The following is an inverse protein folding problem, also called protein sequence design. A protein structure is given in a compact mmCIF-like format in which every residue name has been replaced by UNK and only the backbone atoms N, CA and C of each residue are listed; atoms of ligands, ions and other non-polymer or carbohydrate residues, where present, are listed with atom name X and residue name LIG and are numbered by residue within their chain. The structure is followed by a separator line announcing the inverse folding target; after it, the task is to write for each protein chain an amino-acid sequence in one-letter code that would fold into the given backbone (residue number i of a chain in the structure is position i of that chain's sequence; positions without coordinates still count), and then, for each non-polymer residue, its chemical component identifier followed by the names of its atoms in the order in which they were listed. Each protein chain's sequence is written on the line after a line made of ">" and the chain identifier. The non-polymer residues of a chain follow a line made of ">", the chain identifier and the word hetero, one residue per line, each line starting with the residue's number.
data_IF_931978414094
#
_entry.id   IF_931978414094
#
_cell.length_a   1.000
_cell.length_b   1.000
_cell.length_c   1.000
_cell.angle_alpha   90.00
_cell.angle_beta   90.00
_cell.angle_gamma   90.00
#
_symmetry.space_group_name_H-M   'P 1'
#
loop_
_entity.id
_entity.type
_entity.pdbx_description
1 polymer ?
#
# COMPACT_ATOMS: atom_id res chain seq x y z
N UNK A 1 -10.65 0.02 -14.43
CA UNK A 1 -9.56 0.67 -13.87
C UNK A 1 -8.49 -0.01 -13.87
N UNK A 2 -7.94 0.82 -15.08
CA UNK A 2 -6.50 0.24 -15.59
C UNK A 2 -5.09 0.17 -14.19
N UNK A 3 -4.93 -0.31 -13.67
CA UNK A 3 -3.55 -0.03 -12.63
C UNK A 3 -2.97 -1.53 -12.64
N UNK A 4 -1.93 -1.52 -13.93
CA UNK A 4 -1.28 -3.23 -13.60
C UNK A 4 -0.16 -3.25 -14.76
N UNK A 5 0.26 -2.62 -15.39
CA UNK A 5 1.83 -2.47 -16.73
C UNK A 5 2.68 -1.50 -16.89
N UNK A 6 2.75 -0.68 -15.59
CA UNK A 6 3.62 0.68 -15.45
C UNK A 6 4.46 -0.38 -14.66
N UNK A 7 5.95 -0.60 -15.57
CA UNK A 7 7.01 -1.30 -14.93
C UNK A 7 7.80 -0.27 -13.80
N UNK A 8 7.06 0.65 -13.21
CA UNK A 8 8.24 1.70 -13.02
C UNK A 8 8.75 2.48 -13.86
N UNK A 9 9.54 4.05 -13.03
CA UNK A 9 10.49 4.57 -14.35
C UNK A 9 11.86 3.97 -14.72
N UNK A 10 12.18 3.89 -15.72
CA UNK A 10 13.42 3.18 -15.82
C UNK A 10 14.65 4.63 -16.02
N UNK A 11 14.57 5.71 -16.36
CA UNK A 11 15.61 6.94 -16.38
C UNK A 11 15.62 7.28 -15.18
N UNK A 12 17.34 7.92 -15.00
CA UNK A 12 17.16 8.41 -13.97
C UNK A 12 16.82 9.56 -13.22
N UNK A 13 16.00 10.59 -14.21
CA UNK A 13 14.89 11.68 -14.04
C UNK A 13 13.51 10.82 -13.42
N UNK A 14 13.02 9.73 -13.89
CA UNK A 14 12.14 9.30 -13.60
C UNK A 14 12.26 8.59 -12.45
N UNK A 15 13.19 8.13 -12.04
CA UNK A 15 13.54 7.26 -10.54
C UNK A 15 13.41 8.60 -9.57
N UNK A 16 14.29 9.63 -9.61
CA UNK A 16 15.06 10.81 -8.60
C UNK A 16 12.83 11.63 -8.41
N UNK A 17 12.38 11.77 -9.82
CA UNK A 17 10.72 11.98 -9.54
C UNK A 17 9.66 11.31 -8.76
N UNK A 18 9.90 10.14 -8.76
CA UNK A 18 9.47 9.06 -8.18
C UNK A 18 9.75 8.83 -6.39
N UNK A 19 11.27 9.05 -6.27
CA UNK A 19 11.42 8.97 -5.09
C UNK A 19 11.14 10.61 -4.64
N UNK A 20 11.40 11.96 -5.24
CA UNK A 20 10.30 12.70 -4.70
C UNK A 20 8.64 13.01 -4.19
N UNK A 21 8.22 12.40 -5.20
CA UNK A 21 6.75 12.17 -5.30
C UNK A 21 6.63 11.28 -3.96
N UNK A 22 7.49 9.81 -3.40
CA UNK A 22 7.38 9.54 -2.21
C UNK A 22 7.46 10.15 -0.98
N UNK A 23 8.81 11.19 -1.08
CA UNK A 23 8.40 11.97 0.53
C UNK A 23 7.66 13.15 0.14
N UNK A 24 7.75 13.83 -0.47
CA UNK A 24 6.09 14.94 -1.02
C UNK A 24 4.70 14.00 -0.21
N UNK A 25 4.84 12.95 -0.94
CA UNK A 25 2.81 12.41 -0.52
C UNK A 25 3.50 11.44 0.87
N UNK A 26 4.31 10.59 1.13
CA UNK A 26 4.58 10.53 2.54
C UNK A 26 3.92 9.04 2.64
N UNK A 27 2.99 8.50 1.24
CA UNK A 27 2.41 7.42 1.47
C UNK A 27 3.69 5.89 1.23
N UNK A 28 5.21 6.21 1.49
CA UNK A 28 5.96 5.29 1.61
C UNK A 28 6.88 5.34 2.07
N UNK A 29 6.44 6.25 3.64
CA UNK A 29 7.58 6.52 4.49
C UNK A 29 7.29 4.81 5.33
N UNK A 30 8.64 4.44 6.27
CA UNK A 30 8.47 3.49 7.05
C UNK A 30 7.31 3.33 7.74
N UNK A 31 7.13 4.62 8.62
CA UNK A 31 5.82 4.92 9.19
C UNK A 31 4.43 4.73 8.33
N UNK A 32 4.25 4.84 7.30
CA UNK A 32 3.09 5.08 6.59
C UNK A 32 3.15 3.46 6.05
N UNK A 33 4.14 2.75 5.77
CA UNK A 33 4.24 1.09 5.48
C UNK A 33 4.16 0.53 6.43
N UNK A 34 4.06 0.76 7.71
CA UNK A 34 3.99 0.09 9.01
C UNK A 34 2.22 0.50 9.30
N UNK A 35 1.67 1.50 9.56
CA UNK A 35 0.41 1.69 9.76
C UNK A 35 -0.29 0.78 8.44
N UNK A 36 -0.10 1.17 7.14
CA UNK A 36 -0.57 -0.08 6.45
C UNK A 36 -0.74 -1.29 6.69
N UNK A 37 0.42 -1.71 7.35
CA UNK A 37 0.24 -3.32 7.59
C UNK A 37 -0.60 -3.51 8.57
N UNK A 38 -0.66 -2.64 9.94
CA UNK A 38 -1.60 -3.09 10.86
C UNK A 38 -2.68 -2.95 10.68
N UNK A 39 -3.19 -1.54 9.44
CA UNK A 39 -4.75 -1.75 9.24
C UNK A 39 -4.67 -3.11 7.83
N UNK A 40 -4.00 -3.57 7.44
CA UNK A 40 -4.41 -4.86 6.99
C UNK A 40 -4.98 -6.05 7.59
N UNK A 41 -3.79 -5.98 9.11
CA UNK A 41 -3.87 -7.03 9.43
C UNK A 41 -5.47 -6.99 10.46
N UNK A 42 -5.76 -6.35 11.01
CA UNK A 42 -6.88 -6.02 11.11
C UNK A 42 -7.79 -6.32 10.87
N UNK A 43 -7.90 -5.83 9.34
CA UNK A 43 -8.93 -6.33 8.38
C UNK A 43 -9.26 -7.78 8.67
N UNK A 44 -8.04 -8.58 8.09
CA UNK A 44 -8.12 -9.86 8.00
C UNK A 44 -8.70 -10.33 9.02
N UNK A 45 -7.68 -10.12 10.27
CA UNK A 45 -8.85 -10.42 11.95
C UNK A 45 -10.25 -10.33 11.89
N UNK A 46 -10.66 -9.19 10.99
CA UNK A 46 -11.97 -8.81 11.25
C UNK A 46 -13.22 -9.76 9.93
N UNK A 47 -12.66 -10.10 9.05
CA UNK A 47 -12.98 -10.99 8.28
C UNK A 47 -12.80 -12.19 8.62
N UNK A 48 -11.93 -12.53 9.24
CA UNK A 48 -11.58 -14.05 9.90
C UNK A 48 -12.54 -14.44 10.87
N UNK A 49 -13.35 -13.38 11.74
CA UNK A 49 -13.96 -13.29 12.98
C UNK A 49 -15.61 -13.39 12.16
N UNK A 50 -15.55 -12.38 11.03
CA UNK A 50 -16.97 -12.66 10.17
C UNK A 50 -17.08 -13.96 9.73
N UNK A 51 -16.48 -14.62 9.24
CA UNK A 51 -16.61 -15.58 8.95
C UNK A 51 -16.42 -16.94 10.04
N UNK A 52 -16.17 -16.68 11.13
CA UNK A 52 -15.87 -17.74 11.95
C UNK A 52 -17.45 -17.18 12.88
N UNK A 53 -17.94 -16.31 12.62
CA UNK A 53 -19.26 -16.41 13.42
C UNK A 53 -20.13 -16.76 12.55
N UNK A 54 -20.20 -17.13 11.26
CA UNK A 54 -21.31 -17.72 10.03
C UNK A 54 -21.92 -16.23 9.33
N UNK A 55 -21.84 -15.39 9.41
CA UNK A 55 -22.08 -14.14 9.26
C UNK A 55 -21.48 -13.59 7.58
N UNK A 56 -21.31 -14.78 6.89
CA UNK A 56 -21.50 -14.24 5.50
C UNK A 56 -22.65 -14.89 4.56
#
# INVERSE_FOLDING_TARGET
>A
MHGGKSKGPKTKTGKENSRIAALKHGGCTKEALARNRTCRDLIRQSKDLIQSLGLE
#
